data_IF_946089701192
#
_entry.id   IF_946089701192
#
_cell.length_a   1.000
_cell.length_b   1.000
_cell.length_c   1.000
_cell.angle_alpha   90.00
_cell.angle_beta   90.00
_cell.angle_gamma   90.00
#
_symmetry.space_group_name_H-M   'P 1'
#
loop_
_entity.id
_entity.type
_entity.pdbx_description
1 polymer ?
#
# COMPACT_ATOMS: atom_id res chain seq x y z
N UNK A 1 -12.66 -3.19 34.11
CA UNK A 1 -13.58 -4.54 33.18
C UNK A 1 -15.05 -3.46 32.74
N UNK A 2 -16.00 -2.58 33.80
CA UNK A 2 -17.09 -1.93 33.21
C UNK A 2 -17.17 -0.87 32.63
N UNK A 3 -15.79 -0.22 31.94
CA UNK A 3 -15.33 0.79 31.02
C UNK A 3 -15.09 -0.05 29.30
N UNK A 4 -14.81 -1.34 29.51
CA UNK A 4 -14.20 -2.30 28.50
C UNK A 4 -15.89 -3.24 28.13
N UNK A 5 -16.64 -2.99 28.70
CA UNK A 5 -17.97 -3.88 28.69
C UNK A 5 -18.73 -2.39 28.11
N UNK A 6 -18.48 -1.40 28.33
CA UNK A 6 -19.53 -0.21 27.73
C UNK A 6 -18.49 0.12 26.18
N UNK A 7 -17.55 0.39 25.78
CA UNK A 7 -16.52 0.00 24.59
C UNK A 7 -17.16 -0.91 23.88
N UNK A 8 -17.38 -2.23 23.81
CA UNK A 8 -17.61 -3.24 23.22
C UNK A 8 -19.41 -3.15 22.86
N UNK A 9 -20.01 -3.08 24.37
CA UNK A 9 -21.49 -2.33 23.75
C UNK A 9 -21.49 -0.97 23.26
N UNK A 10 -21.06 -0.31 22.77
CA UNK A 10 -21.29 1.09 21.92
C UNK A 10 -20.34 0.88 20.48
N UNK A 11 -19.98 -0.10 20.35
CA UNK A 11 -19.14 -0.85 18.92
C UNK A 11 -20.71 -1.73 18.21
N UNK A 12 -21.17 -2.37 19.34
CA UNK A 12 -22.10 -3.39 18.91
C UNK A 12 -23.54 -2.74 18.51
N UNK A 13 -23.89 -1.16 19.35
CA UNK A 13 -24.73 -0.13 18.94
C UNK A 13 -24.75 0.24 18.20
N UNK A 14 -23.36 0.66 17.31
CA UNK A 14 -22.90 0.68 15.72
C UNK A 14 -22.86 -0.05 14.85
N UNK A 15 -23.04 -0.94 15.03
CA UNK A 15 -23.07 -2.17 14.25
C UNK A 15 -24.76 -2.47 14.11
N UNK A 16 -25.39 -2.50 15.17
CA UNK A 16 -26.82 -2.65 14.98
C UNK A 16 -27.47 -1.25 14.25
N UNK A 17 -27.15 0.11 14.13
CA UNK A 17 -27.21 0.91 13.75
C UNK A 17 -26.99 1.10 11.71
N UNK A 18 -25.53 0.63 11.64
CA UNK A 18 -25.34 0.46 10.32
C UNK A 18 -26.11 -1.15 9.80
N UNK A 19 -26.61 -1.84 10.42
CA UNK A 19 -27.18 -2.56 9.85
C UNK A 19 -28.89 -2.08 9.37
N UNK A 20 -29.43 -1.55 10.33
CA UNK A 20 -30.62 -0.81 9.90
C UNK A 20 -30.77 0.36 8.85
N UNK A 21 -29.65 0.95 8.21
CA UNK A 21 -29.17 1.42 7.12
C UNK A 21 -28.69 0.85 5.63
N UNK A 22 -29.11 -0.48 6.19
CA UNK A 22 -28.72 -1.39 5.07
C UNK A 22 -27.24 -1.94 4.36
N UNK A 23 -26.16 -1.56 5.35
CA UNK A 23 -25.49 -1.53 5.42
C UNK A 23 -24.41 -2.55 6.29
N UNK A 24 -24.90 -4.03 5.43
CA UNK A 24 -24.83 -5.27 6.23
C UNK A 24 -23.24 -4.96 6.71
N UNK A 25 -22.05 -5.20 5.82
CA UNK A 25 -20.43 -5.16 5.45
C UNK A 25 -20.03 -4.61 6.77
N UNK A 26 -20.51 -3.71 6.67
CA UNK A 26 -20.03 -2.55 7.93
C UNK A 26 -20.68 -3.01 9.24
N UNK A 27 -21.65 -3.67 9.24
CA UNK A 27 -22.68 -4.14 10.43
C UNK A 27 -21.34 -5.02 10.70
N UNK A 28 -21.33 -6.09 10.23
CA UNK A 28 -20.25 -7.42 10.03
C UNK A 28 -18.60 -6.78 10.64
N UNK A 29 -18.21 -6.11 10.42
CA UNK A 29 -16.90 -5.66 10.37
C UNK A 29 -16.94 -4.84 11.59
N UNK A 30 -17.66 -4.19 12.54
CA UNK A 30 -18.01 -3.84 13.68
C UNK A 30 -18.00 -4.81 14.58
N UNK A 31 -19.05 -5.61 14.38
CA UNK A 31 -19.21 -6.97 15.37
C UNK A 31 -17.90 -8.06 15.44
N UNK A 32 -16.87 -8.36 14.23
CA UNK A 32 -15.86 -8.54 14.43
C UNK A 32 -14.78 -7.93 14.83
N UNK A 33 -14.80 -6.01 14.96
CA UNK A 33 -13.88 -5.84 15.26
C UNK A 33 -14.22 -5.78 17.00
N UNK A 34 -15.20 -5.88 17.48
CA UNK A 34 -15.91 -5.51 19.21
C UNK A 34 -15.32 -7.63 19.18
N UNK A 35 -15.22 -8.28 18.52
CA UNK A 35 -14.36 -9.53 18.94
C UNK A 35 -13.02 -9.27 19.04
N UNK A 36 -12.32 -8.98 18.35
CA UNK A 36 -11.24 -8.24 18.54
C UNK A 36 -10.36 -7.96 19.83
N UNK A 37 -10.88 -6.85 20.56
CA UNK A 37 -11.13 -6.16 22.11
C UNK A 37 -10.65 -7.52 22.69
N UNK A 38 -10.92 -8.91 22.57
CA UNK A 38 -10.88 -9.88 23.52
C UNK A 38 -9.18 -10.18 23.36
N UNK A 39 -8.93 -10.22 22.16
CA UNK A 39 -7.23 -10.00 22.07
C UNK A 39 -6.20 -9.74 23.10
N UNK A 40 -6.79 -8.67 23.59
CA UNK A 40 -6.08 -7.78 24.64
C UNK A 40 -4.80 -7.26 24.10
N UNK A 41 -4.39 -7.29 22.67
CA UNK A 41 -3.33 -6.28 22.11
C UNK A 41 -3.79 -4.93 22.20
N UNK A 42 -2.61 -3.98 22.53
CA UNK A 42 -2.39 -2.65 21.76
C UNK A 42 -2.99 -1.94 21.30
N UNK A 43 -2.59 -2.35 19.82
CA UNK A 43 -2.80 -2.23 18.76
C UNK A 43 -4.25 -1.46 18.65
N UNK A 44 -5.08 -2.28 18.98
CA UNK A 44 -6.39 -2.84 18.88
C UNK A 44 -7.49 -1.89 19.68
N UNK A 45 -6.53 -1.49 20.94
CA UNK A 45 -6.86 -0.24 21.93
C UNK A 45 -7.33 1.11 20.76
N UNK A 46 -5.79 1.21 20.40
CA UNK A 46 -5.39 2.38 19.57
C UNK A 46 -6.60 2.46 18.49
N UNK A 47 -6.91 1.50 17.24
CA UNK A 47 -7.73 1.27 16.25
C UNK A 47 -9.22 1.42 16.73
N UNK A 48 -9.50 1.45 18.03
CA UNK A 48 -10.93 1.33 18.81
C UNK A 48 -11.61 2.75 19.36
N UNK A 49 -10.16 3.63 19.45
CA UNK A 49 -10.26 5.06 19.71
C UNK A 49 -10.82 5.66 18.25
N UNK A 50 -10.54 5.54 17.42
CA UNK A 50 -11.47 6.81 15.92
C UNK A 50 -12.73 5.91 16.01
N UNK A 51 -12.81 4.76 16.39
CA UNK A 51 -14.64 3.92 15.95
C UNK A 51 -15.18 4.71 16.74
N UNK A 52 -14.54 5.01 18.17
CA UNK A 52 -15.80 5.57 19.11
C UNK A 52 -15.86 6.93 18.74
N UNK A 53 -14.77 7.63 18.44
CA UNK A 53 -15.03 8.93 18.09
C UNK A 53 -15.75 8.85 17.15
N UNK A 54 -15.60 8.33 15.87
CA UNK A 54 -16.56 8.41 14.79
C UNK A 54 -18.39 8.19 15.46
N UNK A 55 -18.38 6.75 16.34
CA UNK A 55 -19.33 6.53 16.90
C UNK A 55 -20.20 7.98 17.76
N UNK A 56 -19.74 8.98 18.32
CA UNK A 56 -20.15 10.25 18.61
C UNK A 56 -20.60 10.87 17.47
N UNK A 57 -20.01 11.02 16.55
CA UNK A 57 -20.31 11.74 15.22
C UNK A 57 -21.63 10.98 15.05
N UNK A 58 -21.11 10.29 14.70
CA UNK A 58 -23.14 9.49 14.04
C UNK A 58 -24.10 9.72 15.15
N UNK A 59 -24.13 9.19 16.41
CA UNK A 59 -24.77 9.88 17.40
C UNK A 59 -25.66 10.63 17.38
N UNK A 60 -24.63 12.07 17.04
CA UNK A 60 -25.13 13.30 17.14
C UNK A 60 -25.51 14.08 16.74
N UNK A 61 -25.42 13.36 15.21
CA UNK A 61 -25.97 13.70 13.65
C UNK A 61 -27.55 12.75 13.41
N UNK A 62 -27.25 11.78 14.22
CA UNK A 62 -28.67 10.86 13.72
C UNK A 62 -29.94 11.54 15.02
N UNK A 63 -29.47 11.83 16.21
CA UNK A 63 -30.14 12.56 17.66
C UNK A 63 -30.79 13.55 16.95
N UNK A 64 -30.12 14.90 16.42
CA UNK A 64 -30.42 15.82 16.10
C UNK A 64 -31.41 15.70 14.95
N UNK A 65 -31.18 14.73 13.73
CA UNK A 65 -32.58 14.57 12.30
C UNK A 65 -33.45 13.84 13.28
N UNK A 66 -33.29 12.71 14.36
CA UNK A 66 -34.45 12.78 14.15
C UNK A 66 -35.23 13.56 15.32
N UNK A 67 -34.38 14.34 16.62
CA UNK A 67 -35.52 15.42 17.28
C UNK A 67 -36.06 16.18 16.56
N UNK A 68 -34.88 16.87 15.52
CA UNK A 68 -35.86 18.07 14.03
C UNK A 68 -37.04 17.42 13.64
N UNK A 69 -36.83 15.87 13.08
CA UNK A 69 -38.16 15.61 12.33
C UNK A 69 -39.31 15.45 13.29
N UNK A 70 -39.25 14.76 14.52
CA UNK A 70 -39.85 14.54 15.85
C UNK A 70 -40.42 15.92 15.67
N UNK A 71 -40.26 16.99 16.15
CA UNK A 71 -40.27 18.01 16.73
C UNK A 71 -40.95 18.86 15.35
N UNK A 72 -40.51 19.01 14.48
CA UNK A 72 -41.61 19.33 13.03
C UNK A 72 -42.70 18.68 12.31
N UNK A 73 -43.13 17.67 12.90
CA UNK A 73 -44.27 16.38 13.26
C UNK A 73 -45.18 16.12 14.60
N UNK A 74 -44.84 18.11 15.09
CA UNK A 74 -45.51 17.93 16.76
C UNK A 74 -45.74 16.58 17.45
N UNK A 75 -44.49 15.56 17.14
CA UNK A 75 -44.60 14.46 17.69
C UNK A 75 -43.95 14.53 19.59
N UNK A 76 -43.93 13.49 20.05
CA UNK A 76 -43.29 13.66 21.61
C UNK A 76 -42.39 12.88 21.85
N UNK A 77 -41.35 14.05 22.08
CA UNK A 77 -39.30 13.80 21.60
C UNK A 77 -38.74 13.81 22.85
N UNK A 78 -39.08 13.77 24.35
CA UNK A 78 -38.53 13.82 25.12
C UNK A 78 -37.81 12.74 25.56
N UNK A 79 -38.37 11.34 25.55
CA UNK A 79 -38.23 9.97 25.85
C UNK A 79 -37.39 9.29 24.54
N UNK A 80 -36.72 10.06 23.41
CA UNK A 80 -35.81 9.76 22.23
C UNK A 80 -35.02 10.67 22.60
N UNK A 81 -34.74 12.19 22.81
CA UNK A 81 -33.67 12.49 23.68
C UNK A 81 -32.98 12.44 24.68
N UNK A 82 -33.40 11.44 25.94
CA UNK A 82 -32.85 10.93 26.93
C UNK A 82 -32.50 9.45 25.83
N UNK A 83 -32.50 8.55 25.59
CA UNK A 83 -31.72 7.67 24.54
C UNK A 83 -31.32 7.73 24.04
N UNK A 84 -31.14 9.19 22.56
CA UNK A 84 -30.44 9.18 22.20
C UNK A 84 -29.07 10.26 23.36
N UNK A 85 -29.30 10.51 24.52
CA UNK A 85 -28.23 11.29 25.18
C UNK A 85 -27.57 9.87 25.70
N UNK A 86 -28.29 9.11 26.21
CA UNK A 86 -28.07 7.76 26.98
C UNK A 86 -27.01 6.86 26.51
N UNK A 87 -27.35 6.97 24.70
CA UNK A 87 -26.40 5.87 24.07
C UNK A 87 -25.32 6.76 23.96
N UNK A 88 -25.03 8.39 23.70
CA UNK A 88 -23.63 9.16 23.45
C UNK A 88 -23.02 9.22 24.94
N UNK A 89 -23.67 9.37 26.19
CA UNK A 89 -23.05 9.09 27.12
C UNK A 89 -22.28 7.30 26.93
N UNK A 90 -23.00 6.44 27.05
CA UNK A 90 -22.41 4.99 27.00
C UNK A 90 -21.08 4.74 26.29
N UNK A 91 -21.33 5.55 25.05
CA UNK A 91 -20.17 5.77 23.74
C UNK A 91 -18.71 6.82 24.35
N UNK A 92 -19.30 7.89 25.00
CA UNK A 92 -18.13 8.66 25.70
C UNK A 92 -17.18 8.30 26.68
N UNK A 93 -18.40 7.49 27.87
CA UNK A 93 -17.31 6.76 28.86
C UNK A 93 -16.49 5.34 28.45
N UNK A 94 -17.36 4.90 27.28
CA UNK A 94 -16.74 4.03 26.19
C UNK A 94 -15.35 3.94 26.03
N UNK A 95 -14.76 5.61 25.24
CA UNK A 95 -14.04 6.38 24.75
C UNK A 95 -12.83 6.75 26.23
N UNK A 96 -13.28 7.44 27.13
CA UNK A 96 -12.26 7.73 28.00
C UNK A 96 -11.75 6.32 28.67
N UNK A 97 -12.74 5.67 28.65
CA UNK A 97 -12.16 4.25 29.87
C UNK A 97 -11.03 3.80 28.68
N UNK A 98 -11.26 3.57 27.60
CA UNK A 98 -10.66 3.10 26.48
C UNK A 98 -9.07 4.01 26.26
N UNK A 99 -9.00 5.12 26.27
CA UNK A 99 -8.27 6.27 26.49
C UNK A 99 -7.23 6.43 27.58
N UNK A 100 -7.50 6.27 29.18
CA UNK A 100 -6.97 6.26 30.37
C UNK A 100 -7.01 5.09 30.69
N UNK A 101 -6.17 5.03 31.81
CA UNK A 101 -5.85 4.27 32.82
C UNK A 101 -6.65 2.66 32.78
N UNK A 102 -7.99 2.51 33.10
CA UNK A 102 -8.75 1.04 33.03
C UNK A 102 -8.38 0.38 31.48
N UNK A 103 -8.17 0.94 30.28
CA UNK A 103 -8.05 0.67 29.05
C UNK A 103 -6.32 0.10 29.04
N UNK A 104 -5.40 0.83 29.33
CA UNK A 104 -4.32 0.48 29.13
C UNK A 104 -4.08 -0.80 30.52
N UNK A 105 -4.93 -0.50 30.86
CA UNK A 105 -4.96 -1.99 32.13
C UNK A 105 -5.38 -2.91 31.67
N UNK A 106 -6.70 -3.11 31.22
CA UNK A 106 -7.07 -4.13 30.08
C UNK A 106 -5.73 -4.66 28.94
N UNK A 107 -5.25 -4.19 28.32
CA UNK A 107 -4.66 -4.16 26.96
C UNK A 107 -3.24 -3.98 27.54
N UNK A 108 -3.29 -5.16 28.01
CA UNK A 108 -1.46 -5.50 28.49
C UNK A 108 -0.73 -6.20 27.30
N UNK A 109 -0.95 -6.86 26.68
CA UNK A 109 -0.33 -6.94 25.28
C UNK A 109 0.35 -6.16 24.16
N UNK A 110 1.23 -5.96 24.80
CA UNK A 110 2.23 -4.92 23.47
C UNK A 110 3.50 -6.02 22.84
N UNK A 111 2.78 -6.74 21.84
CA UNK A 111 3.86 -6.60 20.94
C UNK A 111 4.85 -5.83 20.64
N UNK A 112 6.33 -5.99 19.79
CA UNK A 112 6.67 -4.68 19.26
C UNK A 112 5.76 -3.94 18.04
N UNK A 113 6.10 -2.62 17.86
CA UNK A 113 5.62 -1.84 16.83
C UNK A 113 4.15 -1.65 16.63
N UNK A 114 3.36 -1.75 17.77
CA UNK A 114 1.83 -2.36 17.93
C UNK A 114 1.53 -0.49 17.50
N UNK A 115 2.28 0.55 17.97
CA UNK A 115 1.29 2.09 17.36
C UNK A 115 1.52 2.01 15.56
N UNK A 116 2.85 1.23 15.24
CA UNK A 116 2.85 1.44 13.62
C UNK A 116 1.59 0.34 13.22
N UNK A 117 1.04 -0.68 13.84
CA UNK A 117 0.40 -1.74 13.58
C UNK A 117 -1.19 -0.88 13.60
N UNK A 118 -1.50 -0.13 14.38
CA UNK A 118 -2.64 0.88 14.71
C UNK A 118 -2.78 1.76 13.87
N UNK A 119 -1.60 2.46 13.31
CA UNK A 119 -1.50 3.47 12.30
C UNK A 119 -1.88 2.83 11.00
N UNK A 120 -1.30 1.61 10.96
CA UNK A 120 -1.32 1.07 9.32
C UNK A 120 -3.27 1.06 9.11
N UNK A 121 -3.83 -0.20 10.53
CA UNK A 121 -4.81 -0.08 10.25
C UNK A 121 -5.99 0.58 10.29
N UNK A 122 -5.67 2.31 10.85
CA UNK A 122 -6.26 3.24 10.83
C UNK A 122 -6.35 4.01 9.32
N UNK A 123 -4.93 3.99 9.07
CA UNK A 123 -4.78 4.66 7.82
C UNK A 123 -5.30 3.99 6.42
N UNK A 124 -5.32 2.30 6.51
CA UNK A 124 -5.83 1.91 5.45
C UNK A 124 -7.36 2.10 5.33
N UNK A 125 -8.05 1.53 6.30
CA UNK A 125 -9.85 1.40 6.70
C UNK A 125 -10.01 3.18 6.50
N UNK A 126 -9.61 4.27 6.98
CA UNK A 126 -9.99 5.19 6.39
C UNK A 126 -9.83 5.71 4.90
N UNK A 127 -8.88 5.73 4.83
CA UNK A 127 -8.37 5.74 3.60
C UNK A 127 -9.09 4.88 2.37
N UNK A 128 -9.42 3.52 2.02
CA UNK A 128 -10.46 3.12 1.91
C UNK A 128 -11.66 3.52 1.88
N UNK A 129 -11.98 3.56 3.15
CA UNK A 129 -14.05 4.10 3.29
C UNK A 129 -13.80 5.37 2.88
N UNK A 130 -12.84 6.64 2.68
CA UNK A 130 -12.58 7.89 2.16
C UNK A 130 -13.10 7.90 0.73
N UNK A 131 -11.93 6.63 0.52
CA UNK A 131 -12.34 6.71 -1.28
C UNK A 131 -13.62 6.05 -1.69
N UNK A 132 -13.99 4.97 -0.96
CA UNK A 132 -15.37 4.54 -1.25
C UNK A 132 -16.50 5.60 -1.29
N UNK A 133 -16.55 6.75 -0.22
CA UNK A 133 -17.53 7.56 -0.22
C UNK A 133 -17.34 8.56 -1.44
N UNK A 134 -16.21 8.92 -1.93
CA UNK A 134 -15.70 10.01 -2.81
C UNK A 134 -15.94 9.53 -4.10
N UNK A 135 -16.10 8.54 -4.59
CA UNK A 135 -15.83 7.82 -5.49
C UNK A 135 -17.30 7.04 -6.34
N UNK A 136 -17.70 8.01 -7.70
CA UNK A 136 -18.78 7.34 -7.88
C UNK A 136 -19.27 6.05 -8.66
N UNK A 137 -18.09 5.61 -9.03
CA UNK A 137 -18.41 4.23 -9.07
C UNK A 137 -17.61 3.49 -8.19
N UNK A 138 -18.17 1.74 -8.03
CA UNK A 138 -18.05 0.91 -6.88
C UNK A 138 -16.54 0.62 -7.12
N UNK A 139 -15.40 0.95 -6.29
CA UNK A 139 -14.13 0.61 -6.73
C UNK A 139 -13.82 -0.88 -5.80
N UNK A 140 -13.70 -0.90 -4.71
CA UNK A 140 -14.21 -2.47 -4.04
C UNK A 140 -14.60 -3.38 -4.64
N UNK A 141 -14.18 -4.45 -4.72
CA UNK A 141 -14.54 -5.89 -5.61
C UNK A 141 -15.84 -6.19 -4.96
N UNK A 142 -15.56 -6.18 -3.87
CA UNK A 142 -17.28 -6.81 -3.04
C UNK A 142 -18.24 -5.57 -3.32
N UNK A 143 -18.17 -4.62 -3.09
CA UNK A 143 -19.22 -3.60 -3.47
C UNK A 143 -19.83 -3.80 -5.28
N UNK A 144 -19.09 -4.19 -5.95
CA UNK A 144 -19.23 -4.84 -6.99
C UNK A 144 -19.98 -6.39 -7.25
N UNK A 145 -20.03 -7.26 -6.31
CA UNK A 145 -20.44 -7.99 -6.65
C UNK A 145 -21.88 -8.73 -5.70
N UNK A 146 -21.85 -8.00 -4.90
CA UNK A 146 -22.78 -7.79 -3.31
C UNK A 146 -22.40 -6.12 -2.83
N UNK A 147 -23.42 -5.53 -3.28
CA UNK A 147 -23.79 -4.43 -2.57
C UNK A 147 -23.76 -3.95 -1.17
N UNK A 148 -22.83 -3.09 -1.00
CA UNK A 148 -22.60 -3.00 0.85
C UNK A 148 -21.77 -3.92 1.54
N UNK A 149 -21.35 -5.11 0.69
CA UNK A 149 -19.66 -5.50 1.17
C UNK A 149 -18.71 -4.82 1.29
N UNK A 150 -18.27 -3.87 0.79
CA UNK A 150 -17.11 -3.24 0.37
C UNK A 150 -16.62 -2.63 1.89
N UNK A 151 -17.16 -2.48 3.15
CA UNK A 151 -16.72 -2.25 4.44
C UNK A 151 -16.08 -3.33 5.13
N UNK A 152 -16.64 -4.56 4.35
CA UNK A 152 -15.86 -5.84 5.23
C UNK A 152 -14.40 -6.49 4.44
N UNK A 153 -14.50 -6.12 2.98
CA UNK A 153 -13.14 -6.17 2.05
C UNK A 153 -12.22 -4.97 3.16
N UNK A 154 -12.93 -3.74 2.94
CA UNK A 154 -12.26 -2.71 3.92
C UNK A 154 -11.19 -3.34 5.38
N UNK A 155 -12.53 -4.34 5.94
CA UNK A 155 -11.56 -4.59 7.27
C UNK A 155 -10.54 -5.83 7.23
N UNK A 156 -10.97 -6.45 6.32
CA UNK A 156 -9.83 -7.73 5.84
C UNK A 156 -8.57 -7.13 5.42
N UNK A 157 -8.89 -6.06 4.30
CA UNK A 157 -7.74 -5.22 3.99
C UNK A 157 -6.97 -4.65 5.18
N UNK A 158 -7.50 -3.94 6.03
CA UNK A 158 -6.96 -3.18 7.16
C UNK A 158 -5.93 -4.42 8.09
N UNK A 159 -6.86 -5.74 8.59
CA UNK A 159 -5.71 -6.74 9.41
C UNK A 159 -4.69 -7.30 8.66
N UNK A 160 -4.92 -7.72 7.46
CA UNK A 160 -4.00 -7.42 6.33
C UNK A 160 -2.86 -6.89 6.67
N UNK A 161 -2.52 -5.70 6.38
CA UNK A 161 -1.96 -4.58 6.48
C UNK A 161 -1.49 -4.54 7.88
N UNK A 162 -1.92 -4.66 8.85
CA UNK A 162 -1.45 -4.67 10.34
C UNK A 162 -0.49 -6.15 10.43
N UNK A 163 -1.09 -6.89 9.91
CA UNK A 163 -0.13 -8.12 9.69
C UNK A 163 0.89 -7.97 8.85
N UNK A 164 0.90 -7.55 7.61
CA UNK A 164 2.24 -7.29 6.66
C UNK A 164 3.22 -6.36 7.27
N UNK A 165 2.92 -4.87 8.37
CA UNK A 165 3.78 -3.85 8.69
C UNK A 165 4.19 -4.32 9.76
N UNK A 166 3.63 -5.34 10.63
CA UNK A 166 4.50 -5.96 12.04
C UNK A 166 5.76 -7.07 11.38
N UNK A 167 5.35 -7.45 9.95
CA UNK A 167 6.78 -8.67 9.11
C UNK A 167 7.74 -8.09 8.84
N UNK A 168 7.09 -6.89 8.38
CA UNK A 168 8.26 -6.03 7.88
C UNK A 168 9.09 -5.33 8.69
N UNK A 169 8.51 -5.04 9.62
CA UNK A 169 9.32 -4.17 10.83
C UNK A 169 10.05 -4.78 11.36
N UNK A 170 10.25 -6.70 12.24
CA UNK A 170 10.73 -7.18 11.96
C UNK A 170 12.24 -7.59 11.30
N UNK A 171 13.43 -7.28 11.65
CA UNK A 171 14.17 -7.27 10.44
C UNK A 171 14.59 -8.84 10.05
N UNK A 172 14.68 -9.51 10.75
CA UNK A 172 14.35 -11.03 10.39
C UNK A 172 13.57 -11.68 9.24
N UNK A 173 12.55 -10.97 9.50
CA UNK A 173 11.46 -11.66 8.40
C UNK A 173 10.84 -10.34 7.35
N UNK A 174 11.30 -9.71 7.22
CA UNK A 174 11.30 -8.06 6.56
C UNK A 174 11.84 -9.19 4.98
N UNK A 175 12.90 -9.25 4.87
CA UNK A 175 13.22 -9.72 3.25
C UNK A 175 12.00 -10.54 2.62
N UNK A 176 11.94 -11.79 3.35
CA UNK A 176 10.60 -12.76 3.17
C UNK A 176 9.25 -12.37 2.95
N UNK A 177 8.78 -11.72 4.29
CA UNK A 177 7.46 -11.27 3.79
C UNK A 177 7.68 -9.93 2.70
N UNK A 178 8.27 -9.25 2.26
CA UNK A 178 8.13 -8.53 1.11
C UNK A 178 8.17 -8.87 0.29
N UNK A 179 9.05 -10.15 0.22
CA UNK A 179 8.78 -10.74 -1.34
C UNK A 179 7.39 -11.36 -1.52
N UNK A 180 7.47 -11.96 -0.55
CA UNK A 180 5.72 -12.61 -0.93
C UNK A 180 4.57 -11.91 -0.76
N UNK A 181 4.64 -10.87 -0.37
CA UNK A 181 3.72 -9.95 -0.71
C UNK A 181 3.42 -8.89 -1.89
N UNK A 182 4.21 -8.62 -2.00
CA UNK A 182 4.85 -8.40 -3.37
C UNK A 182 4.61 -9.11 -4.76
N UNK A 183 4.99 -10.62 -4.76
CA UNK A 183 4.49 -11.62 -5.45
C UNK A 183 3.04 -11.55 -5.34
N UNK A 184 2.35 -11.72 -4.06
CA UNK A 184 0.60 -12.04 -4.31
C UNK A 184 0.18 -10.79 -4.79
N UNK A 185 0.58 -9.43 -4.67
CA UNK A 185 0.19 -8.41 -5.48
C UNK A 185 0.24 -8.73 -6.53
N UNK A 186 1.53 -9.15 -7.57
CA UNK A 186 1.43 -9.45 -8.81
C UNK A 186 0.18 -10.20 -9.30
N UNK A 187 0.67 -11.17 -8.28
CA UNK A 187 -0.55 -12.23 -8.47
C UNK A 187 -2.01 -11.88 -8.63
N UNK A 188 -2.06 -11.35 -7.55
CA UNK A 188 -3.73 -10.83 -7.49
C UNK A 188 -4.14 -9.80 -9.09
N UNK A 189 -3.31 -9.16 -9.50
CA UNK A 189 -3.54 -7.83 -10.58
C UNK A 189 -3.24 -8.46 -11.80
N UNK A 190 -2.42 -9.59 -11.85
CA UNK A 190 -2.50 -10.47 -13.40
C UNK A 190 -3.67 -11.00 -13.66
N UNK A 191 -4.49 -11.67 -12.38
CA UNK A 191 -5.29 -12.83 -12.30
C UNK A 191 -6.70 -12.19 -12.58
N UNK A 192 -6.65 -10.85 -12.33
CA UNK A 192 -7.85 -9.90 -12.50
C UNK A 192 -7.78 -9.48 -13.78
N UNK A 193 -6.95 -9.63 -14.12
CA UNK A 193 -6.37 -8.66 -15.94
C UNK A 193 -7.28 -9.99 -16.46
N UNK A 194 -6.68 -11.06 -16.10
CA UNK A 194 -7.04 -12.47 -17.07
C UNK A 194 -8.48 -12.73 -16.98
N UNK A 195 -8.72 -12.83 -15.66
CA UNK A 195 -10.23 -12.79 -15.23
C UNK A 195 -11.45 -11.98 -16.31
N UNK A 196 -10.97 -10.46 -16.00
CA UNK A 196 -11.41 -9.58 -17.00
C UNK A 196 -11.51 -10.26 -18.60
N UNK A 197 -10.02 -10.48 -18.89
CA UNK A 197 -10.24 -10.77 -20.26
C UNK A 197 -11.35 -11.58 -21.05
N UNK A 198 -11.48 -12.71 -19.75
CA UNK A 198 -12.36 -14.09 -19.97
C UNK A 198 -13.41 -13.82 -20.15
N UNK A 199 -14.20 -12.44 -20.05
CA UNK A 199 -15.88 -12.10 -19.97
C UNK A 199 -16.22 -11.41 -18.79
N UNK A 200 -15.69 -11.51 -17.33
CA UNK A 200 -15.53 -11.49 -15.66
C UNK A 200 -15.48 -9.75 -16.11
N UNK A 201 -16.70 -8.83 -17.01
CA UNK A 201 -16.30 -7.48 -16.86
C UNK A 201 -15.98 -6.55 -15.77
N UNK A 202 -16.78 -7.46 -14.53
CA UNK A 202 -16.77 -6.93 -12.91
C UNK A 202 -15.19 -6.71 -12.55
N UNK A 203 -13.95 -7.43 -13.01
CA UNK A 203 -12.73 -7.25 -12.55
C UNK A 203 -12.35 -6.47 -13.68
N UNK A 204 -12.54 -5.89 -14.35
CA UNK A 204 -12.43 -4.43 -15.11
C UNK A 204 -12.88 -3.40 -14.64
N UNK A 205 -12.28 -1.86 -14.38
CA UNK A 205 -12.47 -0.99 -14.27
C UNK A 205 -13.34 0.02 -15.43
N UNK A 206 -12.40 -0.32 -16.68
CA UNK A 206 -12.74 0.59 -17.52
C UNK A 206 -12.94 -0.66 -18.61
N UNK A 207 -13.60 0.10 -19.82
CA UNK A 207 -13.77 -0.83 -20.94
C UNK A 207 -12.55 -0.72 -22.15
N UNK A 208 -11.62 -0.06 -21.48
CA UNK A 208 -10.44 0.08 -22.55
C UNK A 208 -9.49 -0.51 -22.09
N UNK A 209 -8.89 -1.51 -22.89
CA UNK A 209 -8.03 -2.34 -22.53
C UNK A 209 -6.27 -2.03 -22.40
N UNK A 210 -6.05 -1.67 -20.95
CA UNK A 210 -4.52 -1.22 -20.92
C UNK A 210 -3.68 -2.22 -20.44
N UNK A 211 -2.74 -2.54 -21.15
CA UNK A 211 -1.68 -3.31 -21.47
C UNK A 211 -0.94 -2.96 -20.19
N UNK A 212 -0.67 -4.09 -19.54
CA UNK A 212 0.13 -3.90 -18.17
C UNK A 212 1.78 -3.57 -18.51
N UNK A 213 2.05 -2.88 -19.63
CA UNK A 213 3.51 -2.72 -19.44
C UNK A 213 4.15 -1.28 -18.76
N UNK A 214 5.18 -1.28 -17.65
CA UNK A 214 5.39 0.01 -16.85
C UNK A 214 5.56 0.99 -18.53
N UNK A 215 6.37 0.21 -19.02
CA UNK A 215 6.53 1.78 -19.90
C UNK A 215 5.07 2.62 -20.62
N UNK A 216 4.43 1.78 -20.28
CA UNK A 216 2.84 2.62 -20.68
C UNK A 216 2.52 3.52 -20.15
N UNK A 217 3.01 3.53 -18.73
CA UNK A 217 2.88 4.41 -17.01
C UNK A 217 3.42 5.77 -17.98
N UNK A 218 4.83 6.25 -19.28
CA UNK A 218 5.12 7.25 -19.32
C UNK A 218 4.13 7.39 -21.26
N UNK A 219 4.45 6.12 -21.88
CA UNK A 219 4.69 6.05 -23.03
C UNK A 219 2.73 6.55 -23.39
N UNK A 220 1.93 5.87 -23.22
CA UNK A 220 0.59 5.75 -23.29
C UNK A 220 -0.32 7.30 -23.32
N UNK A 221 0.27 7.83 -22.26
CA UNK A 221 -0.32 9.18 -22.31
C UNK A 221 0.50 10.40 -22.86
N UNK A 222 2.49 9.95 -23.21
CA UNK A 222 2.52 10.90 -24.51
C UNK A 222 2.12 10.83 -25.95
N UNK A 223 1.41 9.22 -26.45
CA UNK A 223 1.04 8.78 -27.38
C UNK A 223 -0.53 9.39 -27.58
N UNK A 224 -1.50 9.28 -26.30
CA UNK A 224 -2.52 9.59 -26.87
C UNK A 224 -3.03 11.15 -26.54
N UNK A 225 -2.08 11.66 -26.13
CA UNK A 225 -2.15 12.83 -25.67
C UNK A 225 -3.21 13.31 -24.01
N UNK A 226 -4.11 11.56 -23.58
CA UNK A 226 -5.12 12.04 -22.46
C UNK A 226 -4.14 10.73 -21.86
N UNK A 227 -4.93 10.90 -20.50
CA UNK A 227 -5.00 9.70 -19.65
C UNK A 227 -3.99 9.70 -18.64
N UNK A 228 -3.76 10.38 -18.08
CA UNK A 228 -2.90 11.03 -17.03
C UNK A 228 -3.25 10.81 -15.21
N UNK A 229 -4.05 9.66 -15.60
CA UNK A 229 -3.98 8.98 -14.09
C UNK A 229 -2.95 8.31 -13.76
N UNK A 230 -2.41 7.29 -14.98
CA UNK A 230 -1.01 6.72 -14.22
C UNK A 230 -0.20 7.09 -13.65
N UNK A 231 0.18 8.41 -14.97
CA UNK A 231 1.29 9.32 -14.78
C UNK A 231 1.43 9.69 -13.35
N UNK A 232 0.15 10.23 -12.69
CA UNK A 232 -0.12 11.07 -11.68
C UNK A 232 -0.12 10.11 -10.37
N UNK A 233 -0.28 8.54 -10.39
CA UNK A 233 -0.84 7.53 -9.82
C UNK A 233 0.89 7.37 -9.17
N UNK A 234 1.76 7.50 -10.11
CA UNK A 234 3.02 6.73 -10.53
C UNK A 234 3.49 7.86 -9.74
N UNK A 235 3.56 9.16 -10.23
CA UNK A 235 4.44 10.27 -9.49
C UNK A 235 4.11 10.58 -8.00
N UNK A 236 2.49 11.10 -7.66
CA UNK A 236 2.26 10.64 -5.96
C UNK A 236 3.00 9.62 -4.98
N UNK A 237 2.72 8.41 -5.76
CA UNK A 237 2.68 7.52 -4.85
C UNK A 237 4.64 7.20 -4.69
N UNK A 238 5.36 7.96 -6.39
CA UNK A 238 7.07 8.19 -5.76
C UNK A 238 7.24 9.36 -4.65
N UNK A 239 6.63 9.96 -4.56
CA UNK A 239 6.60 11.33 -3.74
C UNK A 239 6.83 10.79 -2.13
N UNK A 240 5.67 9.89 -2.05
CA UNK A 240 5.54 9.32 -0.86
C UNK A 240 6.08 8.03 -0.25
N UNK A 241 6.67 7.25 -1.21
CA UNK A 241 7.93 6.21 -1.05
C UNK A 241 9.16 5.95 -1.87
N UNK A 242 9.08 6.97 -2.48
CA UNK A 242 10.50 7.22 -3.49
C UNK A 242 10.27 5.65 -4.73
N UNK A 243 12.04 5.71 -5.28
CA UNK A 243 11.93 4.42 -5.56
C UNK A 243 11.90 2.91 -5.14
N UNK A 244 11.43 2.95 -3.49
CA UNK A 244 10.64 1.87 -3.19
C UNK A 244 9.20 1.55 -4.13
N UNK A 245 8.65 2.40 -4.99
CA UNK A 245 7.26 1.95 -5.78
C UNK A 245 7.75 0.61 -7.08
N UNK A 246 9.34 0.77 -7.20
CA UNK A 246 9.85 -0.37 -8.24
C UNK A 246 10.30 -2.00 -7.08
N UNK A 247 9.65 -1.90 -6.20
CA UNK A 247 9.93 -2.81 -5.15
C UNK A 247 9.44 -3.28 -4.10
N UNK A 248 8.12 -2.63 -3.94
CA UNK A 248 6.68 -2.93 -3.42
C UNK A 248 5.50 -2.69 -3.95
N UNK A 249 5.55 -1.94 -5.30
CA UNK A 249 3.99 -1.75 -6.00
C UNK A 249 4.06 -1.86 -7.16
N UNK A 250 5.20 -2.38 -7.57
CA UNK A 250 5.46 -2.92 -9.34
C UNK A 250 5.37 -3.75 -9.68
N UNK A 251 3.81 -4.54 -10.19
CA UNK A 251 3.90 -5.87 -10.49
C UNK A 251 4.52 -6.55 -11.05
N UNK A 252 5.25 -5.82 -12.45
CA UNK A 252 6.21 -6.61 -13.41
C UNK A 252 7.57 -6.81 -12.23
N UNK A 253 8.31 -5.89 -11.38
CA UNK A 253 9.08 -6.10 -10.49
C UNK A 253 9.25 -7.38 -9.86
N UNK A 254 8.04 -7.35 -9.10
CA UNK A 254 8.27 -9.28 -8.46
C UNK A 254 8.27 -10.03 -9.71
N UNK A 255 8.64 -10.18 -10.72
CA UNK A 255 8.66 -11.44 -11.64
C UNK A 255 10.10 -11.36 -11.96
N UNK A 256 10.67 -10.37 -12.38
CA UNK A 256 12.50 -10.12 -12.04
C UNK A 256 12.98 -10.46 -11.02
N UNK A 257 12.54 -10.08 -10.12
CA UNK A 257 13.01 -10.46 -8.85
C UNK A 257 12.90 -11.96 -8.23
N UNK A 258 11.58 -13.17 -8.82
CA UNK A 258 11.34 -14.28 -8.93
C UNK A 258 12.67 -14.84 -9.68
N UNK A 259 12.94 -14.04 -10.99
CA UNK A 259 14.18 -15.03 -11.71
C UNK A 259 15.35 -14.74 -11.11
N UNK A 260 15.61 -13.32 -10.78
CA UNK A 260 16.89 -13.33 -9.83
C UNK A 260 17.18 -13.26 -8.72
N UNK A 261 16.60 -14.19 -8.56
CA UNK A 261 16.68 -15.17 -7.41
C UNK A 261 17.25 -16.24 -7.12
N UNK A 262 17.19 -16.69 -8.14
CA UNK A 262 17.90 -18.05 -8.58
C UNK A 262 19.57 -18.07 -8.23
N UNK A 263 19.92 -17.18 -8.67
CA UNK A 263 22.13 -17.26 -8.90
C UNK A 263 22.41 -16.42 -7.97
N UNK A 264 23.85 -16.39 -7.66
CA UNK A 264 24.05 -14.83 -6.57
C UNK A 264 23.92 -13.31 -7.70
N UNK A 265 23.90 -12.61 -7.47
CA UNK A 265 24.25 -11.12 -7.92
C UNK A 265 25.30 -11.08 -9.00
N UNK A 266 25.48 -10.46 -10.15
CA UNK A 266 26.57 -10.32 -10.50
C UNK A 266 26.59 -8.90 -10.69
N UNK A 267 27.80 -8.20 -10.78
CA UNK A 267 27.66 -6.79 -11.33
C UNK A 267 27.52 -6.14 -12.76
N UNK A 268 26.77 -5.21 -13.04
CA UNK A 268 26.47 -5.14 -14.08
C UNK A 268 27.43 -4.21 -14.67
N UNK A 269 27.90 -3.32 -15.64
CA UNK A 269 29.51 -3.50 -16.41
C UNK A 269 28.56 -1.45 -16.37
N UNK A 270 29.58 -0.54 -16.69
CA UNK A 270 29.20 0.71 -16.39
C UNK A 270 28.30 1.21 -17.82
N UNK A 271 28.77 0.82 -18.79
CA UNK A 271 27.87 0.87 -19.82
C UNK A 271 26.29 1.20 -19.84
N UNK A 272 25.74 0.46 -18.98
CA UNK A 272 24.51 0.03 -18.29
C UNK A 272 23.35 1.44 -18.40
N UNK A 273 24.63 2.06 -17.33
CA UNK A 273 23.85 3.33 -17.17
C UNK A 273 23.27 4.39 -18.64
N UNK A 274 24.04 4.06 -19.06
CA UNK A 274 24.55 4.83 -20.83
C UNK A 274 22.75 3.71 -21.39
N UNK A 275 22.85 2.59 -21.38
CA UNK A 275 21.69 2.27 -22.13
C UNK A 275 20.47 2.48 -21.52
N UNK A 276 20.19 3.24 -20.02
CA UNK A 276 18.78 3.01 -19.43
C UNK A 276 18.20 4.39 -20.14
N UNK A 277 19.37 5.16 -20.07
CA UNK A 277 19.02 6.84 -20.79
C UNK A 277 18.55 7.11 -22.19
N UNK A 278 19.41 5.76 -22.80
CA UNK A 278 19.30 5.67 -24.32
C UNK A 278 17.18 5.15 -24.34
N UNK A 279 17.59 3.89 -23.67
CA UNK A 279 15.80 3.21 -23.78
C UNK A 279 14.70 4.37 -23.25
N UNK A 280 14.98 4.94 -22.09
CA UNK A 280 14.33 5.86 -21.79
C UNK A 280 13.64 7.31 -23.05
N UNK A 281 15.34 7.78 -23.46
CA UNK A 281 15.06 8.86 -24.76
C UNK A 281 14.00 8.14 -26.10
N UNK A 282 14.34 6.73 -26.26
CA UNK A 282 13.90 5.96 -27.53
C UNK A 282 12.81 5.48 -27.20
N UNK A 283 12.33 5.25 -26.57
CA UNK A 283 10.23 4.79 -25.70
C UNK A 283 9.64 6.25 -25.94
N UNK A 284 10.13 7.51 -25.43
CA UNK A 284 9.67 8.91 -25.36
C UNK A 284 10.08 9.63 -26.84
N UNK A 285 10.53 9.04 -27.54
CA UNK A 285 10.55 9.34 -29.28
C UNK A 285 9.93 8.66 -30.11
N UNK A 286 9.86 7.23 -29.95
CA UNK A 286 8.82 6.80 -30.41
C UNK A 286 7.05 7.20 -30.31
N UNK A 287 7.30 6.87 -29.16
CA UNK A 287 5.57 7.38 -28.05
C UNK A 287 5.47 8.78 -29.26
N UNK A 288 5.84 9.83 -28.97
CA UNK A 288 5.73 11.19 -29.84
C UNK A 288 5.56 11.16 -31.44
N UNK A 289 6.53 10.14 -31.72
CA UNK A 289 6.33 10.06 -33.44
C UNK A 289 5.58 9.26 -34.18
N UNK A 290 4.99 8.05 -33.13
CA UNK A 290 3.71 7.42 -33.57
C UNK A 290 2.46 8.64 -33.52
N UNK A 291 2.42 9.49 -32.23
CA UNK A 291 1.68 10.13 -32.10
C UNK A 291 1.77 11.48 -33.20
N UNK A 292 2.44 11.87 -33.85
CA UNK A 292 2.89 12.76 -35.04
C UNK A 292 1.99 12.53 -36.43
N UNK A 293 2.69 11.08 -36.65
CA UNK A 293 2.46 10.10 -37.53
C UNK A 293 0.71 9.75 -37.32
N UNK A 294 -0.07 9.79 -36.69
CA UNK A 294 -1.24 9.18 -36.04
C UNK A 294 -1.33 8.00 -36.46
N UNK A 295 -0.43 6.84 -35.97
CA UNK A 295 -0.59 5.42 -36.18
C UNK A 295 -1.65 4.98 -35.61
N UNK A 296 -2.05 4.15 -36.14
CA UNK A 296 -3.58 3.18 -35.11
C UNK A 296 -3.28 2.79 -34.08
N UNK A 297 -3.77 3.12 -33.02
CA UNK A 297 -3.39 2.25 -31.76
C UNK A 297 -3.75 0.87 -31.28
N UNK A 298 -4.52 0.05 -32.49
CA UNK A 298 -3.15 -1.63 -32.29
C UNK A 298 -2.52 -1.51 -32.77
N UNK A 299 -1.52 -0.75 -33.49
CA UNK A 299 -0.39 -1.20 -33.85
C UNK A 299 0.47 -0.63 -32.94
N UNK A 300 0.39 0.35 -32.54
CA UNK A 300 1.43 1.15 -30.96
C UNK A 300 1.38 0.18 -30.05
N UNK A 301 -0.14 -0.08 -29.70
CA UNK A 301 -0.09 -1.51 -28.90
C UNK A 301 0.62 -2.64 -28.79
N UNK A 302 0.25 -2.73 -30.40
CA UNK A 302 1.70 -4.47 -30.79
C UNK A 302 2.84 -4.16 -30.54
N UNK A 303 3.27 -3.10 -31.03
CA UNK A 303 5.20 -2.43 -30.37
C UNK A 303 5.12 -2.14 -28.87
N UNK A 304 4.34 -1.62 -28.01
CA UNK A 304 4.26 -1.56 -26.50
C UNK A 304 4.33 -3.30 -26.17
N UNK A 305 3.42 -4.24 -26.65
CA UNK A 305 3.29 -5.73 -26.54
C UNK A 305 4.51 -6.17 -26.81
N UNK A 306 5.39 -6.04 -27.58
CA UNK A 306 6.99 -6.85 -28.43
C UNK A 306 7.64 -6.05 -27.55
N UNK A 307 7.80 -5.00 -26.96
CA UNK A 307 8.44 -4.42 -26.19
C UNK A 307 8.33 -4.80 -24.52
N UNK A 308 7.13 -5.07 -24.31
CA UNK A 308 7.25 -5.97 -22.97
C UNK A 308 7.43 -7.80 -23.13
N UNK A 309 7.04 -7.89 -24.43
CA UNK A 309 7.66 -9.46 -24.14
C UNK A 309 8.99 -9.79 -24.12
N UNK A 310 10.04 -8.70 -25.01
CA UNK A 310 11.51 -8.68 -24.51
C UNK A 310 11.81 -8.32 -23.28
N UNK A 311 11.04 -8.00 -22.51
CA UNK A 311 11.13 -7.52 -21.27
C UNK A 311 11.11 -8.28 -20.13
N UNK A 312 10.15 -9.29 -20.74
CA UNK A 312 9.91 -10.70 -19.75
C UNK A 312 10.86 -11.77 -20.50
N UNK A 313 11.65 -11.57 -21.57
CA UNK A 313 12.55 -12.94 -22.06
C UNK A 313 13.57 -12.40 -21.37
N UNK A 314 14.52 -10.80 -21.13
CA UNK A 314 15.63 -10.29 -20.91
C UNK A 314 15.41 -11.08 -19.01
N UNK A 315 14.00 -10.89 -18.34
CA UNK A 315 14.63 -11.44 -17.20
C UNK A 315 14.32 -13.44 -16.80
N UNK A 316 13.79 -13.81 -17.97
CA UNK A 316 14.08 -15.48 -18.25
C UNK A 316 15.17 -15.59 -17.90
N UNK A 317 15.75 -15.16 -19.27
CA UNK A 317 17.10 -15.75 -20.03
C UNK A 317 18.28 -14.74 -19.11
N UNK A 318 18.12 -13.48 -19.03
CA UNK A 318 19.20 -12.20 -18.56
C UNK A 318 19.49 -12.29 -16.34
N UNK A 319 18.14 -11.61 -16.26
CA UNK A 319 18.51 -11.72 -15.00
C UNK A 319 18.14 -12.85 -14.15
N UNK A 320 17.56 -14.03 -14.70
CA UNK A 320 18.20 -15.39 -14.03
C UNK A 320 19.45 -16.00 -13.67
N UNK A 321 20.44 -15.39 -14.82
CA UNK A 321 21.46 -15.99 -15.40
C UNK A 321 22.30 -14.95 -14.51
N UNK A 322 21.91 -13.56 -14.59
CA UNK A 322 22.92 -12.92 -13.92
C UNK A 322 22.86 -12.88 -12.35
N UNK A 323 21.72 -13.10 -11.86
CA UNK A 323 21.34 -12.92 -10.11
C UNK A 323 20.84 -11.97 -9.88
N UNK A 324 20.81 -11.02 -11.29
CA UNK A 324 20.82 -8.93 -10.74
C UNK A 324 19.31 -8.89 -11.46
N UNK A 325 18.26 -7.99 -11.21
CA UNK A 325 17.38 -7.94 -11.81
C UNK A 325 17.60 -6.75 -12.88
N UNK A 326 17.53 -7.10 -13.97
CA UNK A 326 18.95 -6.62 -15.13
C UNK A 326 17.38 -5.79 -15.65
N UNK A 327 15.96 -6.71 -16.16
CA UNK A 327 15.10 -5.87 -16.43
C UNK A 327 14.66 -4.97 -16.02
N UNK A 328 14.90 -4.71 -14.56
CA UNK A 328 14.33 -3.37 -13.47
C UNK A 328 15.46 -2.39 -13.78
N UNK A 329 16.41 -3.05 -13.37
CA UNK A 329 17.93 -1.79 -13.40
C UNK A 329 18.76 -1.71 -15.29
N UNK A 330 18.42 -1.95 -15.80
CA UNK A 330 18.77 -1.50 -17.53
C UNK A 330 17.88 -1.60 -18.85
N UNK A 331 16.96 -1.91 -18.74
CA UNK A 331 15.90 -1.93 -19.67
C UNK A 331 14.68 -1.31 -19.36
N UNK A 332 14.35 -1.64 -18.17
CA UNK A 332 12.08 -0.62 -17.86
C UNK A 332 12.53 1.06 -17.52
N UNK A 333 12.59 1.39 -18.38
CA UNK A 333 12.09 3.39 -18.91
C UNK A 333 11.50 3.73 -17.50
N UNK A 334 10.83 3.02 -16.73
CA UNK A 334 10.54 3.32 -15.05
C UNK A 334 11.11 3.32 -14.50
N UNK A 335 12.07 2.12 -14.52
CA UNK A 335 13.02 2.07 -13.34
C UNK A 335 13.62 2.83 -13.39
N UNK A 336 14.77 3.99 -14.26
CA UNK A 336 15.33 4.82 -14.37
C UNK A 336 14.55 6.08 -13.27
N UNK A 337 13.16 6.31 -14.04
CA UNK A 337 12.40 7.80 -13.56
C UNK A 337 11.88 7.17 -12.36
N UNK A 338 11.61 6.20 -11.70
CA UNK A 338 11.46 5.67 -10.52
C UNK A 338 13.34 6.12 -9.55
N UNK A 339 14.07 6.15 -9.98
CA UNK A 339 15.58 5.93 -9.17
C UNK A 339 15.35 7.54 -8.91
N UNK A 340 15.55 8.38 -10.30
CA UNK A 340 15.85 9.52 -10.43
C UNK A 340 14.78 10.90 -9.63
N UNK A 341 13.76 10.46 -9.99
CA UNK A 341 12.60 11.31 -9.53
C UNK A 341 12.10 10.60 -7.90
N UNK A 342 12.27 9.43 -7.76
CA UNK A 342 12.40 8.84 -6.46
C UNK A 342 13.07 9.94 -5.31
N UNK A 343 13.81 10.67 -5.65
CA UNK A 343 15.04 11.40 -4.97
C UNK A 343 14.47 12.74 -4.11
N UNK A 344 13.23 12.82 -4.68
CA UNK A 344 12.15 13.81 -4.01
C UNK A 344 11.67 13.26 -2.56
N UNK A 345 11.70 12.23 -2.21
CA UNK A 345 10.94 11.75 -1.80
C UNK A 345 11.89 11.99 -0.40
N UNK A 346 11.43 12.14 0.59
CA UNK A 346 12.75 12.52 2.01
C UNK A 346 13.27 10.80 2.83
N UNK A 347 13.31 9.70 1.71
CA UNK A 347 13.51 8.43 2.51
C UNK A 347 15.10 8.11 1.96
N UNK A 348 16.07 7.89 2.50
CA UNK A 348 17.11 7.75 1.94
C UNK A 348 17.74 5.88 3.10
N UNK A 349 18.72 5.79 1.91
CA UNK A 349 19.14 4.19 2.71
C UNK A 349 21.13 4.86 2.91
N UNK A 350 21.33 4.17 4.82
CA UNK A 350 22.36 5.39 5.02
C UNK A 350 23.26 4.20 5.33
N UNK A 351 24.77 3.88 5.36
CA UNK A 351 25.37 2.81 5.67
C UNK A 351 26.89 3.43 6.68
N UNK A 352 26.52 3.05 8.01
CA UNK A 352 27.15 3.94 9.10
C UNK A 352 28.75 3.67 9.18
N UNK A 353 29.03 4.68 9.95
CA UNK A 353 30.30 4.54 9.68
C UNK A 353 31.05 2.95 10.78
N UNK A 354 30.41 2.46 11.06
CA UNK A 354 30.42 1.02 11.98
C UNK A 354 30.36 0.06 11.15
N UNK A 355 30.53 0.16 9.83
CA UNK A 355 30.44 -1.29 8.92
C UNK A 355 31.76 -1.27 8.75
N UNK A 356 31.72 -3.14 8.67
CA UNK A 356 33.17 -4.05 8.50
C UNK A 356 33.26 -4.62 7.98
N UNK A 357 32.83 -4.32 6.45
CA UNK A 357 32.72 -3.89 5.02
C UNK A 357 32.71 -5.30 4.55
N UNK A 358 32.09 -6.55 5.64
CA UNK A 358 31.80 -7.53 5.05
C UNK A 358 31.25 -8.36 4.12
N UNK A 359 30.59 -7.84 2.94
CA UNK A 359 30.19 -7.52 1.99
C UNK A 359 29.03 -8.50 1.67
N UNK A 360 28.48 -9.11 3.35
CA UNK A 360 26.66 -9.99 3.33
C UNK A 360 25.94 -9.01 2.28
N UNK A 361 25.63 -7.90 2.74
CA UNK A 361 24.85 -7.35 2.23
C UNK A 361 24.65 -6.78 0.27
N UNK A 362 25.75 -7.59 -0.23
CA UNK A 362 26.19 -7.34 -1.63
C UNK A 362 25.53 -8.61 -2.62
N UNK A 363 25.43 -9.90 -1.69
CA UNK A 363 23.99 -10.90 -2.04
C UNK A 363 22.46 -10.63 -1.98
N UNK A 364 22.31 -9.78 -0.91
CA UNK A 364 21.13 -9.36 -1.08
C UNK A 364 20.92 -8.34 -2.19
N UNK A 365 21.53 -7.78 -2.39
CA UNK A 365 21.27 -6.60 -3.29
C UNK A 365 20.89 -6.99 -4.97
N UNK A 366 19.64 -6.86 -5.27
CA UNK A 366 19.38 -7.68 -6.39
C UNK A 366 19.34 -6.17 -8.00
N UNK A 367 19.81 -5.22 -7.21
CA UNK A 367 19.80 -3.68 -8.17
C UNK A 367 20.79 -3.70 -8.49
N UNK A 368 21.82 -4.51 -8.34
CA UNK A 368 23.32 -3.68 -8.51
C UNK A 368 23.51 -2.16 -7.75
N UNK A 369 23.34 -2.56 -6.68
CA UNK A 369 23.49 -1.08 -5.89
C UNK A 369 24.38 -0.73 -4.58
N UNK A 370 25.41 -2.17 -4.39
CA UNK A 370 26.05 -2.21 -3.68
C UNK A 370 27.34 -2.70 -4.03
N UNK A 371 28.47 -2.04 -3.98
CA UNK A 371 29.83 -2.87 -3.91
C UNK A 371 30.77 -2.06 -2.92
N UNK A 372 32.25 -2.34 -3.00
CA UNK A 372 33.28 -1.67 -2.08
C UNK A 372 32.90 0.05 -1.81
N UNK A 373 32.95 0.38 -3.66
CA UNK A 373 32.85 2.49 -3.29
C UNK A 373 31.28 2.96 -3.09
N UNK A 374 30.26 1.77 -2.87
CA UNK A 374 29.18 2.24 -2.03
C UNK A 374 29.06 2.32 -0.39
N UNK A 375 30.19 1.03 -0.07
CA UNK A 375 29.81 0.99 1.55
C UNK A 375 31.17 2.05 2.08
N UNK A 376 32.69 2.78 0.52
CA UNK A 376 33.05 3.75 1.50
C UNK A 376 32.43 4.91 1.24
N UNK A 377 31.06 5.57 0.63
CA UNK A 377 31.19 6.43 0.34
C UNK A 377 29.79 6.91 1.32
N UNK A 378 29.37 5.94 2.00
CA UNK A 378 28.48 5.65 3.10
C UNK A 378 26.84 5.79 2.80
N UNK A 379 26.91 5.07 1.09
CA UNK A 379 24.98 5.27 0.81
C UNK A 379 25.17 4.21 -0.51
N UNK A 380 24.49 3.69 -0.58
CA UNK A 380 24.16 3.18 -2.15
C UNK A 380 24.04 3.54 -3.13
N UNK A 381 24.09 3.16 -4.49
CA UNK A 381 24.21 3.41 -5.45
C UNK A 381 23.00 4.09 -6.04
N UNK A 382 22.73 4.48 -7.26
CA UNK A 382 21.55 5.56 -7.63
C UNK A 382 20.54 4.32 -8.05
N UNK A 383 20.80 2.86 -8.21
CA UNK A 383 19.87 1.70 -8.43
C UNK A 383 19.29 1.61 -7.29
N UNK A 384 19.43 1.79 -6.27
CA UNK A 384 18.88 1.34 -4.86
C UNK A 384 17.39 1.82 -5.23
N UNK A 385 16.52 0.64 -4.28
CA UNK A 385 15.10 0.96 -5.14
C UNK A 385 14.26 1.26 -3.11
N UNK A 386 15.19 1.30 -2.35
CA UNK A 386 15.01 0.89 -0.86
C UNK A 386 14.30 -0.08 -0.13
N UNK A 387 14.23 -0.91 -0.81
CA UNK A 387 13.89 -2.75 -0.45
C UNK A 387 13.92 -2.98 0.86
N UNK A 388 15.01 -1.86 1.14
CA UNK A 388 16.02 -2.92 2.35
C UNK A 388 16.03 -4.35 2.70
N UNK A 389 16.20 -4.92 1.80
CA UNK A 389 16.45 -6.64 2.05
C UNK A 389 18.12 -6.50 2.47
N UNK A 390 19.06 -5.63 2.42
CA UNK A 390 20.67 -5.30 2.54
C UNK A 390 20.61 -4.91 4.16
N UNK A 391 19.53 -4.14 4.26
CA UNK A 391 19.40 -4.02 6.25
C UNK A 391 18.81 -5.13 6.89
N UNK A 392 17.86 -5.82 6.00
CA UNK A 392 17.88 -6.95 7.12
C UNK A 392 19.11 -8.35 7.01
N UNK A 393 19.59 -8.34 6.06
CA UNK A 393 20.90 -9.17 5.79
C UNK A 393 22.19 -9.10 6.88
N UNK A 394 21.89 -7.41 7.05
CA UNK A 394 23.37 -6.96 7.89
C UNK A 394 23.45 -7.08 8.69
N UNK A 395 24.20 -8.25 9.31
CA UNK A 395 24.41 -8.87 10.72
C UNK A 395 24.84 -7.69 11.97
N UNK A 396 25.51 -6.72 11.58
CA UNK A 396 26.14 -5.56 12.32
C UNK A 396 25.15 -4.97 12.25
N UNK A 397 23.99 -4.42 11.33
CA UNK A 397 22.53 -3.17 11.68
C UNK A 397 23.63 -2.20 10.77
N UNK A 398 24.43 -2.48 10.41
CA UNK A 398 25.11 -0.79 9.75
C UNK A 398 24.28 -0.32 8.59
N UNK A 399 23.49 -0.89 7.86
CA UNK A 399 22.29 -0.26 6.69
C UNK A 399 20.85 0.19 7.10
N UNK A 400 20.81 1.60 6.98
CA UNK A 400 19.84 1.98 7.70
C UNK A 400 18.82 2.76 7.02
N UNK A 401 17.44 3.06 7.41
CA UNK A 401 16.34 4.03 6.80
C UNK A 401 16.94 5.15 7.25
N UNK A 402 16.74 6.62 6.86
CA UNK A 402 17.28 7.80 6.99
C UNK A 402 16.20 8.99 6.71
N UNK A 403 15.40 9.96 7.16
CA UNK A 403 14.58 10.91 6.63
C UNK A 403 14.97 12.10 7.62
N UNK A 404 15.09 13.51 6.37
CA UNK A 404 15.50 14.51 7.36
C UNK A 404 14.86 14.49 8.81
N UNK A 405 15.73 14.88 9.67
CA UNK A 405 15.32 15.25 10.93
C UNK A 405 14.41 14.15 11.73
N UNK A 406 15.09 12.96 11.53
CA UNK A 406 14.20 11.66 12.15
C UNK A 406 15.61 10.79 12.23
N UNK A 407 15.26 9.97 13.60
CA UNK A 407 15.94 9.02 13.99
C UNK A 407 15.61 7.50 13.47
N UNK A 408 16.80 6.92 12.99
CA UNK A 408 16.99 6.05 12.01
C UNK A 408 15.68 5.02 11.98
N UNK A 409 14.92 4.38 13.72
CA UNK A 409 14.45 3.49 13.84
C UNK A 409 12.82 4.48 13.45
N UNK A 410 12.44 5.55 14.11
CA UNK A 410 11.56 5.97 13.59
C UNK A 410 11.32 6.20 11.73
N UNK A 411 12.42 6.58 11.47
CA UNK A 411 12.86 7.03 9.49
C UNK A 411 11.95 5.83 8.76
N UNK A 412 12.30 4.21 9.31
CA UNK A 412 11.91 3.14 8.96
C UNK A 412 10.97 2.78 9.75
N UNK A 413 10.04 3.26 10.44
CA UNK A 413 8.85 2.68 10.90
C UNK A 413 8.10 3.08 10.25
N UNK A 414 8.11 4.95 9.98
CA UNK A 414 7.27 5.63 8.98
C UNK A 414 7.34 5.22 7.95
N UNK A 415 8.61 4.60 7.28
CA UNK A 415 8.44 4.53 6.15
C UNK A 415 7.55 3.05 5.59
N UNK A 416 7.66 1.96 6.37
CA UNK A 416 7.21 0.74 6.45
C UNK A 416 5.89 0.76 6.63
N UNK A 417 5.03 1.74 7.58
CA UNK A 417 3.70 2.70 7.49
C UNK A 417 3.01 2.80 6.24
N UNK A 418 3.71 3.39 5.93
CA UNK A 418 3.64 4.54 4.66
C UNK A 418 3.43 3.24 3.02
N UNK A 419 4.81 2.36 3.36
CA UNK A 419 4.60 1.52 2.10
C UNK A 419 3.57 0.25 2.28
N UNK A 420 3.14 -0.05 3.37
CA UNK A 420 2.35 -1.00 3.81
C UNK A 420 0.76 -0.53 3.34
N UNK A 421 0.56 0.69 3.80
CA UNK A 421 -0.43 1.29 3.72
C UNK A 421 -0.71 1.75 1.93
N UNK A 422 -0.21 1.84 1.14
CA UNK A 422 0.05 2.03 -0.19
C UNK A 422 0.08 1.04 -0.94
N UNK A 423 0.68 -0.32 -0.19
CA UNK A 423 0.52 -2.19 -1.21
C UNK A 423 -0.77 -2.36 -1.04
N UNK A 424 -1.76 -2.12 0.48
CA UNK A 424 -3.12 -2.40 0.49
C UNK A 424 -4.21 -1.80 -0.01
N UNK A 425 -3.99 -0.73 -0.11
CA UNK A 425 -4.50 0.38 -0.88
C UNK A 425 -4.71 -0.04 -2.56
N UNK A 426 -3.50 0.01 -3.09
CA UNK A 426 -3.37 -0.65 -4.44
C UNK A 426 -4.03 -2.00 -4.80
N UNK A 427 -3.55 -3.31 -3.19
CA UNK A 427 -4.52 -4.33 -3.36
C UNK A 427 -5.60 -4.39 -3.62
N UNK A 428 -6.32 -3.20 -2.90
CA UNK A 428 -8.02 -3.26 -2.61
C UNK A 428 -8.13 -2.34 -3.57
N UNK A 429 -7.42 -1.42 -4.47
CA UNK A 429 -8.27 -0.71 -5.45
C UNK A 429 -7.43 -0.91 -6.81
N UNK A 430 -6.33 -1.07 -6.94
CA UNK A 430 -5.60 -0.75 -8.40
C UNK A 430 -6.50 -2.23 -9.09
N UNK A 431 -7.38 -1.66 -9.84
CA UNK A 431 -7.71 -2.53 -10.84
C UNK A 431 -7.76 -2.21 -12.11
N UNK A 432 -7.25 -3.23 -13.63
CA UNK A 432 -7.59 -2.41 -14.61
C UNK A 432 -9.04 -1.95 -15.86
#
# INVERSE_FOLDING_TARGET
MPTILLTITSIVLLAAHTLRWGEAGMAVSLVLFATLMGTRRQWVRLAALPVLVWGLFIWSRTGIFLLHFRMAADLPWVRLAVIMTAVMSVTLLGLLGLAMGPGRRFFVRQPPHDTARAAVFILTAGLLLGIRHLSAIPLLLADRFIPGLGPLEIFALALYAVWVCGRLLEPKTQASTRRVVWLLFSVIFFAQLFLGLLGMESFLMTGKLHLPVPALILAGPLFRGEGWFMPILFGSTLLMVGPAWCSHLCYIGAWDHCMAQHNRPHPLPGWTRILRWSILVLVVLTALLLRFMQVPAPDAAMLAGMFGLIGIGIMILVSRRMGTMVHCTTFCPIGILGNYLGKLAPWRMRIASSCTRCTTCFRACRYNALDLSALSQGKPHTTCTLCGDCASACPHGALTFSAPLMRPARARQLFMIVVTTLHTLFLGVARI
#
